data_IF_962424254804
#
_entry.id   IF_962424254804
#
_cell.length_a   1.000
_cell.length_b   1.000
_cell.length_c   1.000
_cell.angle_alpha   90.00
_cell.angle_beta   90.00
_cell.angle_gamma   90.00
#
_symmetry.space_group_name_H-M   'P 1'
#
loop_
_entity.id
_entity.type
_entity.pdbx_description
1 polymer ?
#
# COMPACT_ATOMS: atom_id res chain seq x y z
N UNK A 1 -6.83 4.01 0.09
CA UNK A 1 -6.98 2.13 -0.98
C UNK A 1 -6.81 1.85 -0.11
N UNK A 2 -7.68 0.30 -0.45
CA UNK A 2 -7.38 -1.34 -0.35
C UNK A 2 -6.81 -1.98 -1.94
N UNK A 3 -5.98 -2.53 -1.38
CA UNK A 3 -5.90 -4.04 -2.11
C UNK A 3 -6.16 -5.41 -1.79
N UNK A 4 -6.94 -5.94 -3.06
CA UNK A 4 -7.42 -7.18 -2.35
C UNK A 4 -6.30 -8.37 -3.45
N UNK A 5 -5.93 -8.93 -2.63
CA UNK A 5 -5.09 -10.57 -3.32
C UNK A 5 -5.68 -11.72 -2.60
N UNK A 6 -5.23 -12.53 -3.21
CA UNK A 6 -5.36 -13.97 -3.24
C UNK A 6 -4.22 -14.78 -3.21
N UNK A 7 -3.96 -15.52 -1.97
CA UNK A 7 -2.66 -16.43 -2.10
C UNK A 7 -3.13 -17.42 -3.01
N UNK A 8 -2.44 -17.55 -4.17
CA UNK A 8 -2.59 -18.82 -5.31
C UNK A 8 -1.71 -19.68 -5.40
N UNK A 9 -0.82 -19.53 -3.53
CA UNK A 9 0.49 -21.00 -3.61
C UNK A 9 -0.35 -22.31 -2.91
N UNK A 10 0.18 -23.45 -2.54
CA UNK A 10 -0.67 -24.24 -1.80
C UNK A 10 -0.34 -24.19 -0.38
N UNK A 11 0.65 -23.47 0.02
CA UNK A 11 0.40 -23.32 1.39
C UNK A 11 0.05 -22.00 1.78
N UNK A 12 -0.01 -22.27 3.63
CA UNK A 12 -0.29 -20.76 4.23
C UNK A 12 1.05 -19.68 3.63
N UNK A 13 0.31 -18.25 3.33
CA UNK A 13 0.97 -17.11 3.07
C UNK A 13 1.11 -16.27 4.39
N UNK A 14 2.23 -15.75 4.60
CA UNK A 14 2.53 -15.13 5.84
C UNK A 14 3.03 -13.74 5.09
N UNK A 15 2.32 -12.19 5.19
CA UNK A 15 3.04 -11.62 5.30
C UNK A 15 3.52 -10.91 6.47
N UNK A 16 5.20 -10.76 6.04
CA UNK A 16 6.45 -10.45 7.09
C UNK A 16 6.75 -9.15 7.44
N UNK A 17 6.38 -8.54 6.31
CA UNK A 17 6.89 -7.07 6.59
C UNK A 17 5.99 -6.20 5.09
N UNK A 18 5.62 -5.11 5.32
CA UNK A 18 5.48 -4.22 4.32
C UNK A 18 6.00 -2.82 4.73
N UNK A 19 7.07 -2.59 3.46
CA UNK A 19 7.94 -1.08 3.38
C UNK A 19 6.88 0.05 2.67
N UNK A 20 7.07 0.90 2.95
CA UNK A 20 6.69 2.43 1.93
C UNK A 20 7.99 3.24 1.93
N UNK A 21 8.13 3.51 0.58
CA UNK A 21 8.92 4.19 0.59
C UNK A 21 9.31 5.94 0.89
N UNK A 22 8.02 6.50 1.49
CA UNK A 22 8.34 7.91 2.29
C UNK A 22 7.50 7.38 3.51
N UNK A 23 7.43 8.25 4.29
CA UNK A 23 6.76 8.44 5.52
C UNK A 23 5.28 9.03 5.43
N UNK A 24 5.28 9.59 3.97
CA UNK A 24 3.47 10.01 3.61
C UNK A 24 2.63 8.73 3.16
N UNK A 25 3.26 7.05 3.26
CA UNK A 25 2.23 6.59 2.85
C UNK A 25 2.13 5.13 4.06
N UNK A 26 1.17 5.32 4.52
CA UNK A 26 1.28 4.13 5.72
C UNK A 26 0.17 2.88 5.07
N UNK A 27 0.72 1.44 5.42
CA UNK A 27 0.45 0.22 4.56
C UNK A 27 -0.28 -0.23 6.00
N UNK A 28 -1.42 -0.98 6.10
CA UNK A 28 -1.75 -2.33 7.11
C UNK A 28 -2.37 -3.33 6.71
N UNK A 29 -1.83 -4.43 7.07
CA UNK A 29 -2.45 -6.22 6.64
C UNK A 29 -2.90 -6.52 7.44
N UNK A 30 -3.71 -8.02 7.12
CA UNK A 30 -3.81 -8.64 7.97
C UNK A 30 -2.30 -9.80 8.47
N UNK A 31 -2.33 -9.73 9.85
CA UNK A 31 -0.99 -10.28 10.45
C UNK A 31 -1.39 -11.86 10.40
N UNK A 32 -2.75 -12.57 10.09
CA UNK A 32 -3.34 -13.94 10.50
C UNK A 32 -2.71 -14.68 9.14
N UNK A 33 -2.23 -16.03 9.14
CA UNK A 33 -1.44 -16.48 8.11
C UNK A 33 -2.99 -16.78 6.95
N UNK A 34 -2.51 -16.13 5.63
CA UNK A 34 -3.84 -16.47 4.70
C UNK A 34 -3.64 -17.78 3.76
N UNK A 35 -4.78 -18.72 4.12
CA UNK A 35 -4.50 -20.10 3.24
C UNK A 35 -4.61 -20.39 1.96
N UNK A 36 -4.36 -20.86 1.36
CA UNK A 36 -4.24 -21.42 -0.23
C UNK A 36 -5.81 -21.32 -1.07
N UNK A 37 -6.01 -19.99 -1.86
CA UNK A 37 -7.07 -19.69 -2.44
C UNK A 37 -8.10 -19.10 -1.00
N UNK A 38 -7.50 -18.56 -0.13
CA UNK A 38 -8.06 -17.05 0.27
C UNK A 38 -7.86 -15.83 -0.06
N UNK A 39 -8.48 -15.08 -0.48
CA UNK A 39 -8.27 -13.38 -0.59
C UNK A 39 -8.09 -12.76 1.12
N UNK A 40 -6.91 -11.76 0.93
CA UNK A 40 -7.24 -10.51 2.10
C UNK A 40 -7.09 -9.40 1.77
N UNK A 41 -6.70 -8.44 2.05
CA UNK A 41 -6.55 -7.21 1.81
C UNK A 41 -5.27 -6.37 2.92
N UNK A 42 -4.91 -5.85 1.63
CA UNK A 42 -3.75 -4.65 2.30
C UNK A 42 -4.18 -3.39 1.84
N UNK A 43 -4.75 -2.75 3.14
CA UNK A 43 -5.14 -1.38 2.99
C UNK A 43 -3.83 -0.19 2.90
N UNK A 44 -3.91 1.06 2.29
CA UNK A 44 -2.89 1.76 2.46
C UNK A 44 -3.15 3.44 2.54
N UNK A 45 -2.80 3.96 3.02
CA UNK A 45 -3.37 5.95 3.41
C UNK A 45 -2.07 6.35 2.92
N UNK A 46 -2.48 7.42 1.49
CA UNK A 46 -2.01 8.54 1.03
C UNK A 46 -1.71 9.22 1.83
N UNK A 47 -0.92 10.18 2.48
CA UNK A 47 -0.98 11.87 2.65
C UNK A 47 -0.30 12.57 2.08
N UNK A 48 -1.48 13.39 1.42
CA UNK A 48 -1.13 13.62 -0.12
C UNK A 48 -0.74 15.62 0.52
N UNK A 49 -0.83 16.04 1.71
CA UNK A 49 -0.73 17.47 2.42
C UNK A 49 1.05 18.19 1.81
N UNK A 50 0.89 19.13 0.66
CA UNK A 50 2.80 19.51 0.89
C UNK A 50 3.00 18.56 -0.29
N UNK A 51 2.27 18.12 -1.29
CA UNK A 51 2.19 17.09 -1.93
C UNK A 51 1.90 17.18 -3.54
N UNK A 52 2.39 18.55 -4.10
CA UNK A 52 1.15 18.95 -5.39
C UNK A 52 1.91 18.31 -6.59
N UNK A 53 0.90 18.09 -7.71
CA UNK A 53 1.39 17.26 -9.09
C UNK A 53 1.44 16.21 -9.05
N UNK A 54 2.47 15.36 -9.76
CA UNK A 54 2.40 14.01 -9.97
C UNK A 54 3.11 13.27 -8.90
N UNK A 55 2.43 12.05 -8.36
CA UNK A 55 2.59 11.63 -7.69
C UNK A 55 2.48 9.82 -7.45
N UNK A 56 4.00 9.51 -7.57
CA UNK A 56 4.08 8.01 -7.80
C UNK A 56 4.89 7.60 -6.37
N UNK A 57 3.79 6.51 -6.19
CA UNK A 57 4.08 6.00 -4.12
C UNK A 57 4.24 3.97 -4.34
N UNK A 58 5.35 3.99 -3.91
CA UNK A 58 5.42 2.51 -3.62
C UNK A 58 5.61 2.12 -2.48
N UNK A 59 4.72 0.74 -2.20
CA UNK A 59 4.67 0.04 -1.14
C UNK A 59 5.32 -1.40 -1.96
N UNK A 60 6.38 -1.57 -0.73
CA UNK A 60 7.08 -3.38 -1.05
C UNK A 60 6.11 -4.19 0.26
N UNK A 61 5.72 -5.40 -0.59
CA UNK A 61 4.85 -6.34 0.38
C UNK A 61 5.44 -7.55 0.44
N UNK A 62 6.52 -7.97 1.86
CA UNK A 62 7.09 -9.30 2.00
C UNK A 62 6.62 -10.60 2.73
N UNK A 63 6.85 -11.57 2.05
CA UNK A 63 6.29 -12.50 2.39
C UNK A 63 7.29 -13.75 2.61
N UNK A 64 6.60 -15.13 2.97
CA UNK A 64 7.35 -16.24 2.92
C UNK A 64 7.05 -17.03 1.32
N UNK A 65 6.26 -16.00 0.13
CA UNK A 65 6.29 -16.23 -1.06
C UNK A 65 7.90 -15.90 -1.41
N UNK A 66 8.17 -16.53 -2.56
CA UNK A 66 9.74 -16.40 -3.13
C UNK A 66 10.08 -14.96 -3.69
N UNK A 67 9.31 -14.42 -3.90
CA UNK A 67 9.78 -12.56 -4.26
C UNK A 67 8.31 -11.64 -3.78
N UNK A 68 9.45 -10.58 -3.61
CA UNK A 68 8.52 -9.64 -3.22
C UNK A 68 6.99 -8.89 -3.57
N UNK A 69 6.28 -8.54 -3.49
CA UNK A 69 4.68 -8.10 -4.35
C UNK A 69 5.07 -6.07 -4.40
N UNK A 70 5.20 -5.67 -5.36
CA UNK A 70 5.02 -4.34 -5.61
C UNK A 70 3.93 -3.34 -5.95
N UNK A 71 3.26 -2.95 -5.08
CA UNK A 71 2.54 -1.82 -5.21
C UNK A 71 2.19 -0.32 -5.67
N UNK A 72 1.58 -0.28 -7.01
CA UNK A 72 2.12 1.52 -7.13
C UNK A 72 0.83 2.14 -6.83
N UNK A 73 0.83 2.90 -6.16
CA UNK A 73 -0.23 4.31 -5.86
C UNK A 73 0.23 5.53 -6.87
N UNK A 74 -0.38 5.86 -7.94
CA UNK A 74 -0.63 7.31 -8.52
C UNK A 74 -1.29 7.99 -8.97
N UNK A 75 -1.43 9.48 -8.21
CA UNK A 75 -2.25 10.28 -7.39
C UNK A 75 -1.33 11.68 -8.63
N UNK A 76 -2.44 12.74 -8.93
CA UNK A 76 -2.29 14.02 -9.63
C UNK A 76 -2.89 14.71 -8.03
N UNK A 77 -2.05 15.69 -7.10
CA UNK A 77 -2.77 16.02 -6.28
C UNK A 77 -3.14 17.77 -6.67
N UNK A 78 -3.79 18.14 -6.68
CA UNK A 78 -4.21 19.87 -7.15
C UNK A 78 -3.27 20.63 -6.39
N UNK A 79 -2.73 22.18 -6.31
CA UNK A 79 -2.31 22.60 -5.55
C UNK A 79 -3.35 24.05 -5.47
N UNK A 80 -3.79 23.53 -3.90
CA UNK A 80 -4.70 24.48 -3.57
C UNK A 80 -4.50 25.58 -3.04
N UNK A 81 -4.49 26.92 -3.90
CA UNK A 81 -3.87 28.35 -2.93
C UNK A 81 -4.80 28.22 -1.60
N UNK A 82 -4.13 27.64 -0.52
CA UNK A 82 -5.05 28.70 0.57
C UNK A 82 -5.70 29.78 0.58
N UNK A 83 -6.66 29.32 0.78
CA UNK A 83 -8.37 30.48 1.12
C UNK A 83 -7.46 31.31 1.42
N UNK A 84 -7.06 32.20 1.51
CA UNK A 84 -6.85 33.49 2.87
C UNK A 84 -5.77 33.79 3.87
N UNK A 85 -4.90 34.57 3.54
CA UNK A 85 -4.25 35.26 4.22
C UNK A 85 -5.57 36.72 4.53
N UNK A 86 -6.06 36.24 5.60
CA UNK A 86 -7.19 37.72 6.61
C UNK A 86 -6.12 38.14 6.99
#
# INVERSE_FOLDING_TARGET
>A
MYFVFENKGKGELLITKVDSDCGCTVADFETKAIKSGEKSTISAVFDSNGLPGFQIKKITVFSNASEPVVLTISAVVDFELDKGFD
#
